data_IF_797059091758
#
_entry.id   IF_797059091758
#
_cell.length_a   1.000
_cell.length_b   1.000
_cell.length_c   1.000
_cell.angle_alpha   90.00
_cell.angle_beta   90.00
_cell.angle_gamma   90.00
#
_symmetry.space_group_name_H-M   'P 1'
#
loop_
_entity.id
_entity.type
_entity.pdbx_description
1 polymer ?
#
# COMPACT_ATOMS: atom_id res chain seq x y z
N UNK A 1 -2.97 -31.33 3.77
CA UNK A 1 -2.40 -32.07 2.29
C UNK A 1 -0.99 -30.92 2.14
N UNK A 2 -0.05 -32.38 2.23
CA UNK A 2 1.19 -31.57 2.36
C UNK A 2 1.75 -30.56 1.95
N UNK A 3 1.02 -30.53 0.35
CA UNK A 3 1.90 -29.99 -0.51
C UNK A 3 1.32 -27.59 -0.23
N UNK A 4 0.15 -28.09 0.56
CA UNK A 4 -0.47 -26.92 1.00
C UNK A 4 -0.06 -25.89 2.27
N UNK A 5 -0.04 -24.88 1.93
CA UNK A 5 0.88 -23.69 2.55
C UNK A 5 -0.11 -22.79 3.05
N UNK A 6 -0.66 -22.43 4.23
CA UNK A 6 -1.73 -21.29 4.50
C UNK A 6 -0.99 -20.58 5.02
N UNK A 7 -1.38 -19.04 4.66
CA UNK A 7 -0.89 -18.01 5.91
C UNK A 7 -1.63 -17.83 7.16
N UNK A 8 -1.68 -19.04 7.88
CA UNK A 8 -2.42 -19.65 9.09
C UNK A 8 -2.93 -18.27 10.17
N UNK A 9 -1.25 -17.81 10.65
CA UNK A 9 -1.49 -16.52 11.35
C UNK A 9 -1.96 -15.69 11.12
N UNK A 10 -1.68 -15.10 9.57
CA UNK A 10 -2.52 -13.99 8.70
C UNK A 10 -3.67 -13.80 8.65
N UNK A 11 -4.50 -15.22 8.95
CA UNK A 11 -5.73 -15.70 8.73
C UNK A 11 -6.59 -15.73 10.07
N UNK A 12 -5.72 -16.03 10.46
CA UNK A 12 -6.30 -15.79 12.38
C UNK A 12 -6.29 -14.24 13.04
N UNK A 13 -4.87 -13.64 12.43
CA UNK A 13 -5.40 -12.38 12.98
C UNK A 13 -6.61 -11.38 12.39
N UNK A 14 -7.25 -11.96 10.91
CA UNK A 14 -8.24 -11.31 10.18
C UNK A 14 -9.33 -11.55 10.74
N UNK A 15 -9.79 -12.66 11.29
CA UNK A 15 -11.07 -13.50 11.75
C UNK A 15 -10.98 -12.80 13.23
N UNK A 16 -9.97 -12.09 13.83
CA UNK A 16 -10.34 -11.89 15.29
C UNK A 16 -10.91 -10.14 15.33
N UNK A 17 -10.84 -9.64 13.96
CA UNK A 17 -11.79 -8.53 13.49
C UNK A 17 -13.24 -8.46 14.08
N UNK A 18 -13.35 -9.79 14.02
CA UNK A 18 -15.20 -10.19 14.17
C UNK A 18 -15.81 -9.94 15.51
N UNK A 19 -14.26 -10.44 16.22
CA UNK A 19 -14.99 -10.57 17.86
C UNK A 19 -14.29 -9.60 18.24
N UNK A 20 -13.58 -8.31 17.92
CA UNK A 20 -13.09 -7.11 18.37
C UNK A 20 -14.55 -5.89 18.04
N UNK A 21 -15.22 -6.07 16.55
CA UNK A 21 -16.38 -5.26 16.46
C UNK A 21 -17.25 -6.03 17.25
N UNK A 22 -17.70 -7.10 17.30
CA UNK A 22 -18.96 -7.88 18.31
C UNK A 22 -18.73 -7.12 19.81
N UNK A 23 -17.62 -6.51 20.41
CA UNK A 23 -17.39 -6.57 21.74
C UNK A 23 -17.55 -5.00 22.04
N UNK A 24 -17.59 -4.14 20.82
CA UNK A 24 -17.87 -3.02 20.81
C UNK A 24 -19.27 -2.80 20.86
N UNK A 25 -19.71 -3.34 19.66
CA UNK A 25 -21.42 -3.17 19.18
C UNK A 25 -21.61 -3.23 20.48
N UNK A 26 -21.57 -4.53 21.43
CA UNK A 26 -22.42 -4.88 22.36
C UNK A 26 -21.81 -3.91 23.99
N UNK A 27 -20.71 -2.96 23.95
CA UNK A 27 -20.17 -1.83 24.61
C UNK A 27 -21.06 -1.11 24.51
N UNK A 28 -21.46 -0.66 23.28
CA UNK A 28 -22.11 0.68 22.74
C UNK A 28 -23.75 -0.04 22.81
N UNK A 29 -24.28 -1.05 22.94
CA UNK A 29 -25.56 -1.33 22.95
C UNK A 29 -25.95 -1.28 25.17
N UNK A 30 -24.56 -1.55 25.68
CA UNK A 30 -24.76 -1.48 26.95
C UNK A 30 -25.07 -0.40 27.57
N UNK A 31 -24.35 0.74 27.01
CA UNK A 31 -23.89 2.57 27.06
C UNK A 31 -25.73 3.14 26.94
N UNK A 32 -26.11 2.53 25.92
CA UNK A 32 -27.66 3.25 25.31
C UNK A 32 -28.74 2.89 25.87
N UNK A 33 -28.56 4.60 26.27
CA UNK A 33 -30.06 4.99 27.07
C UNK A 33 -30.08 5.08 28.56
N UNK A 34 -28.41 4.57 28.95
CA UNK A 34 -28.35 4.46 30.41
C UNK A 34 -28.62 6.28 31.00
N UNK A 35 -29.05 6.66 32.27
CA UNK A 35 -28.70 7.73 32.61
C UNK A 35 -28.12 8.00 33.58
N UNK A 36 -27.66 9.42 33.96
CA UNK A 36 -26.12 9.53 35.08
C UNK A 36 -26.47 8.55 36.24
N UNK A 37 -24.99 8.42 36.48
CA UNK A 37 -24.90 7.49 37.71
C UNK A 37 -24.60 5.63 37.20
N UNK A 38 -24.27 5.33 38.19
CA UNK A 38 -23.44 3.76 38.39
C UNK A 38 -25.27 2.87 38.03
N UNK A 39 -24.94 1.96 36.89
CA UNK A 39 -26.17 1.46 36.62
C UNK A 39 -25.43 -0.23 36.74
N UNK A 40 -25.95 -1.41 37.27
CA UNK A 40 -25.69 -2.70 36.94
C UNK A 40 -25.54 -3.10 35.45
N UNK A 41 -25.95 -2.85 34.84
CA UNK A 41 -25.83 -3.29 33.02
C UNK A 41 -23.91 -2.72 32.59
N UNK A 42 -24.01 -1.68 33.63
CA UNK A 42 -21.80 -1.70 33.36
C UNK A 42 -21.00 -2.66 33.98
N UNK A 43 -21.61 -4.01 34.98
CA UNK A 43 -20.82 -4.96 35.07
C UNK A 43 -20.93 -5.49 34.18
N UNK A 44 -21.06 -5.60 33.02
CA UNK A 44 -20.58 -6.41 31.87
C UNK A 44 -20.24 -5.91 30.93
N UNK A 45 -19.38 -4.78 30.77
CA UNK A 45 -18.38 -4.04 30.05
C UNK A 45 -17.29 -4.30 30.70
N UNK A 46 -16.84 -4.76 31.60
CA UNK A 46 -15.00 -5.32 32.01
C UNK A 46 -15.03 -6.84 31.22
N UNK A 47 -15.83 -7.77 30.93
CA UNK A 47 -15.89 -8.71 30.29
C UNK A 47 -15.32 -8.55 28.52
N UNK A 48 -16.03 -7.50 28.21
CA UNK A 48 -16.11 -7.19 26.90
C UNK A 48 -14.46 -6.27 26.42
N UNK A 49 -14.14 -5.35 27.75
CA UNK A 49 -12.79 -4.63 27.53
C UNK A 49 -11.87 -5.73 27.98
N UNK A 50 -11.84 -6.64 28.65
CA UNK A 50 -11.06 -7.43 28.73
C UNK A 50 -10.45 -8.34 28.10
N UNK A 51 -11.71 -9.07 27.04
CA UNK A 51 -11.44 -9.80 26.28
C UNK A 51 -10.71 -9.29 24.90
N UNK A 52 -11.15 -7.96 24.59
CA UNK A 52 -10.28 -6.90 23.76
C UNK A 52 -8.73 -7.01 23.94
N UNK A 53 -8.90 -6.46 24.71
CA UNK A 53 -7.20 -6.12 25.25
C UNK A 53 -6.62 -7.44 25.10
N UNK A 54 -7.18 -8.56 25.51
CA UNK A 54 -6.09 -9.88 25.64
C UNK A 54 -5.89 -10.22 23.89
N UNK A 55 -7.50 -10.18 23.34
CA UNK A 55 -7.19 -10.56 21.77
C UNK A 55 -6.61 -9.78 20.95
N UNK A 56 -6.07 -8.48 21.24
CA UNK A 56 -4.91 -7.13 20.61
C UNK A 56 -3.93 -7.45 20.97
N UNK A 57 -3.62 -7.59 22.20
CA UNK A 57 -2.39 -7.92 22.53
C UNK A 57 -1.76 -9.39 22.22
N UNK A 58 -2.78 -10.20 22.22
CA UNK A 58 -1.58 -11.64 21.34
C UNK A 58 -1.71 -11.51 19.57
N UNK A 59 -2.69 -10.73 19.36
CA UNK A 59 -2.45 -10.11 17.92
C UNK A 59 -1.41 -9.25 17.80
N UNK A 60 -1.15 -8.34 18.47
CA UNK A 60 -0.16 -7.69 18.36
C UNK A 60 1.33 -9.15 18.66
N UNK A 61 1.62 -9.99 19.54
CA UNK A 61 2.22 -10.92 19.31
C UNK A 61 2.57 -11.85 18.12
N UNK A 62 1.50 -11.66 17.68
CA UNK A 62 1.50 -12.87 16.88
C UNK A 62 2.30 -12.14 15.28
N UNK A 63 1.92 -11.14 15.11
CA UNK A 63 2.18 -9.68 14.21
C UNK A 63 3.83 -9.60 14.22
N UNK A 64 4.05 -9.58 15.32
CA UNK A 64 5.34 -9.32 15.85
C UNK A 64 6.49 -10.64 14.96
N UNK A 65 5.81 -12.10 15.57
CA UNK A 65 6.83 -13.20 14.78
C UNK A 65 6.64 -13.66 13.64
N UNK A 66 5.62 -12.79 13.04
CA UNK A 66 5.09 -12.89 11.92
C UNK A 66 6.46 -12.11 10.47
N UNK A 67 6.19 -10.99 11.14
CA UNK A 67 7.32 -9.54 10.62
C UNK A 67 8.78 -9.63 10.99
N UNK A 68 9.18 -10.84 11.69
CA UNK A 68 10.72 -11.00 12.05
C UNK A 68 11.05 -12.17 11.33
N UNK A 69 10.11 -12.93 10.74
CA UNK A 69 10.27 -14.11 9.47
C UNK A 69 10.16 -14.20 8.42
N UNK A 70 9.37 -12.77 8.24
CA UNK A 70 9.00 -12.26 6.90
C UNK A 70 10.11 -12.07 5.64
N UNK A 71 10.08 -13.05 4.95
CA UNK A 71 11.00 -12.77 3.50
C UNK A 71 10.20 -12.38 2.17
N UNK A 72 10.43 -11.16 1.94
CA UNK A 72 10.11 -10.58 0.58
C UNK A 72 10.62 -11.30 -0.53
N UNK A 73 9.74 -11.76 -1.55
CA UNK A 73 10.08 -12.30 -2.99
C UNK A 73 10.42 -11.09 -3.80
N UNK A 74 11.27 -10.59 -3.58
CA UNK A 74 11.76 -9.41 -4.46
C UNK A 74 11.59 -9.63 -6.01
N UNK A 75 12.01 -10.21 -6.39
CA UNK A 75 11.77 -10.77 -7.90
C UNK A 75 10.40 -10.60 -8.26
N UNK A 76 9.68 -11.80 -7.62
CA UNK A 76 8.25 -11.67 -8.00
C UNK A 76 7.22 -10.14 -7.96
N UNK A 77 7.74 -9.42 -6.56
CA UNK A 77 7.34 -7.97 -6.45
C UNK A 77 7.49 -7.52 -7.44
N UNK A 78 8.57 -7.49 -7.94
CA UNK A 78 9.00 -6.40 -9.10
C UNK A 78 8.18 -7.18 -10.22
N UNK A 79 8.18 -8.19 -10.62
CA UNK A 79 7.33 -8.95 -11.91
C UNK A 79 6.22 -8.48 -11.72
N UNK A 80 5.61 -8.19 -10.41
CA UNK A 80 3.62 -7.87 -10.43
C UNK A 80 4.04 -6.66 -10.76
N UNK A 81 4.76 -5.61 -10.22
CA UNK A 81 5.01 -4.18 -10.40
C UNK A 81 4.62 -4.14 -11.60
N UNK A 82 4.99 -4.83 -12.77
CA UNK A 82 5.93 -4.23 -14.23
C UNK A 82 4.63 -4.80 -14.53
N UNK A 83 3.46 -5.36 -14.68
CA UNK A 83 2.47 -6.06 -14.87
C UNK A 83 1.40 -4.52 -14.89
N UNK A 84 0.51 -4.90 -16.03
CA UNK A 84 -1.11 -3.63 -15.92
C UNK A 84 -0.42 -2.32 -16.32
N UNK A 85 0.41 -2.08 -17.00
CA UNK A 85 1.48 -0.64 -17.30
C UNK A 85 1.08 0.15 -16.28
N UNK A 86 1.48 0.11 -14.86
CA UNK A 86 1.29 0.77 -13.72
C UNK A 86 2.50 2.61 -13.80
N UNK A 87 2.91 2.01 -15.08
CA UNK A 87 3.65 3.84 -15.02
C UNK A 87 3.16 4.55 -16.30
N UNK A 88 2.01 3.72 -16.73
CA UNK A 88 0.98 4.88 -17.55
C UNK A 88 0.78 6.11 -17.10
N UNK A 89 0.47 6.44 -16.02
CA UNK A 89 0.14 7.79 -15.04
C UNK A 89 1.22 8.41 -15.46
N UNK A 90 2.54 8.23 -14.96
CA UNK A 90 3.72 8.84 -14.84
C UNK A 90 3.76 9.22 -16.43
N UNK A 91 3.92 8.78 -17.47
CA UNK A 91 4.29 8.70 -18.70
C UNK A 91 2.95 9.96 -18.78
N UNK A 92 1.52 10.12 -18.45
CA UNK A 92 0.74 11.28 -19.03
C UNK A 92 1.20 12.52 -18.21
N UNK A 93 1.53 12.19 -17.10
CA UNK A 93 2.55 13.42 -15.92
C UNK A 93 3.61 14.00 -16.96
N UNK A 94 4.24 13.28 -17.64
CA UNK A 94 5.76 13.16 -17.91
C UNK A 94 5.45 14.07 -19.39
N UNK A 95 4.40 13.52 -20.23
CA UNK A 95 3.95 14.15 -21.20
C UNK A 95 3.19 15.80 -21.05
N UNK A 96 2.60 16.03 -19.96
CA UNK A 96 2.60 17.72 -19.72
C UNK A 96 3.80 18.12 -18.98
N UNK A 97 4.76 17.51 -18.29
CA UNK A 97 5.76 18.62 -17.86
C UNK A 97 6.19 18.93 -18.89
N UNK A 98 7.14 17.58 -19.80
CA UNK A 98 8.16 17.87 -20.99
C UNK A 98 7.83 18.34 -22.16
N UNK A 99 6.51 18.78 -22.55
CA UNK A 99 5.57 19.19 -23.46
C UNK A 99 5.18 20.17 -23.41
N UNK A 100 4.12 20.34 -22.06
CA UNK A 100 3.47 21.71 -21.91
C UNK A 100 2.29 21.48 -22.79
N UNK A 101 1.76 19.83 -22.96
CA UNK A 101 0.52 19.80 -23.13
C UNK A 101 -0.86 19.97 -22.37
N UNK A 102 -1.89 20.26 -22.27
CA UNK A 102 -2.62 20.02 -21.40
C UNK A 102 -2.96 18.35 -21.00
N UNK A 103 -3.63 17.73 -19.98
CA UNK A 103 -3.39 16.78 -19.49
C UNK A 103 -4.35 15.64 -20.30
N UNK A 104 -5.65 16.39 -20.28
CA UNK A 104 -6.65 15.66 -21.63
C UNK A 104 -5.95 14.99 -23.07
N UNK A 105 -5.41 16.23 -23.57
CA UNK A 105 -4.58 15.41 -24.65
C UNK A 105 -3.21 14.90 -24.80
N UNK A 106 -2.51 14.34 -23.35
CA UNK A 106 -1.56 13.76 -22.64
C UNK A 106 -2.28 12.40 -22.55
N UNK A 107 -3.21 12.58 -22.02
CA UNK A 107 -4.07 11.41 -21.46
C UNK A 107 -4.43 10.32 -22.46
N UNK A 108 -5.07 11.17 -23.66
CA UNK A 108 -5.07 10.41 -25.21
C UNK A 108 -3.93 9.85 -25.74
N UNK A 109 -2.68 10.67 -25.71
CA UNK A 109 -1.27 9.98 -26.30
C UNK A 109 -1.40 8.71 -25.66
N UNK A 110 -1.13 8.57 -24.29
CA UNK A 110 -1.25 7.88 -23.05
C UNK A 110 -1.90 6.50 -23.95
N UNK A 111 -3.17 7.09 -23.83
CA UNK A 111 -4.04 5.72 -23.84
C UNK A 111 -3.50 5.28 -25.18
N UNK A 112 -3.45 5.60 -26.74
CA UNK A 112 -2.86 5.63 -27.56
C UNK A 112 -1.98 3.92 -27.36
N UNK A 113 -0.55 5.21 -26.97
CA UNK A 113 0.16 4.08 -26.13
C UNK A 113 -0.14 2.82 -25.55
N UNK A 114 -0.53 2.92 -24.54
CA UNK A 114 -0.98 1.75 -23.75
C UNK A 114 -1.51 0.35 -24.76
N UNK A 115 -2.50 0.94 -25.59
CA UNK A 115 -3.43 0.20 -26.52
C UNK A 115 -2.90 -0.19 -27.45
N UNK A 116 -1.62 0.45 -28.01
CA UNK A 116 -0.87 -0.25 -28.66
C UNK A 116 0.02 -1.28 -28.38
N UNK A 117 0.89 -1.12 -26.65
CA UNK A 117 1.45 -2.11 -26.04
C UNK A 117 0.20 -3.64 -25.37
N UNK A 118 -0.55 -3.49 -25.85
CA UNK A 118 -1.79 -4.31 -25.46
C UNK A 118 -1.71 -5.31 -26.30
N UNK A 119 -2.22 -4.52 -27.97
CA UNK A 119 -2.15 -5.10 -28.97
C UNK A 119 -1.26 -6.18 -29.46
N UNK A 120 0.30 -5.58 -29.14
CA UNK A 120 1.24 -6.52 -29.10
C UNK A 120 1.44 -7.58 -27.92
N UNK A 121 0.99 -7.57 -26.85
CA UNK A 121 1.13 -7.96 -25.83
C UNK A 121 2.10 -7.81 -24.97
N UNK A 122 2.93 -6.50 -25.14
CA UNK A 122 3.85 -6.15 -24.59
C UNK A 122 3.57 -5.06 -23.62
N UNK A 123 5.15 -5.27 -22.52
CA UNK A 123 4.76 -4.39 -21.12
C UNK A 123 5.26 -3.04 -22.12
N UNK A 124 5.37 -2.07 -21.45
CA UNK A 124 5.69 -0.81 -21.83
C UNK A 124 7.18 -0.19 -21.83
N UNK A 125 8.09 -0.74 -21.11
CA UNK A 125 9.67 -0.78 -21.10
C UNK A 125 9.88 -1.69 -22.40
N UNK A 126 9.25 -2.08 -22.87
CA UNK A 126 9.99 -2.91 -24.10
C UNK A 126 9.54 -2.14 -25.39
N UNK A 127 8.61 -1.18 -25.24
CA UNK A 127 8.62 -0.42 -26.53
C UNK A 127 9.69 0.28 -27.05
N UNK A 128 9.99 0.64 -28.58
CA UNK A 128 11.13 1.12 -28.78
C UNK A 128 10.65 2.99 -29.15
N UNK A 129 11.31 3.33 -29.09
CA UNK A 129 11.25 4.69 -29.45
C UNK A 129 10.65 4.97 -30.68
N UNK A 130 10.86 4.00 -31.75
CA UNK A 130 10.64 4.49 -33.13
C UNK A 130 8.65 4.02 -33.28
N UNK A 131 8.73 2.76 -32.83
CA UNK A 131 7.18 2.45 -32.19
C UNK A 131 6.20 3.61 -31.45
N UNK A 132 6.93 4.52 -30.27
CA UNK A 132 6.61 5.45 -29.79
C UNK A 132 5.85 7.00 -30.25
N UNK A 133 7.19 7.06 -31.45
CA UNK A 133 7.55 8.12 -32.75
C UNK A 133 6.24 7.84 -33.60
N UNK A 134 5.75 6.51 -34.24
CA UNK A 134 4.67 5.96 -35.14
C UNK A 134 3.21 7.05 -34.54
N UNK A 135 3.01 6.98 -32.84
CA UNK A 135 2.48 7.52 -32.40
C UNK A 135 2.20 8.81 -31.95
N UNK A 136 2.69 9.58 -31.54
CA UNK A 136 3.19 11.04 -31.40
C UNK A 136 4.86 11.50 -31.62
N UNK A 137 4.72 11.61 -33.02
CA UNK A 137 6.22 12.09 -33.45
C UNK A 137 7.29 12.86 -32.98
N UNK A 138 6.62 13.69 -31.94
CA UNK A 138 7.41 14.89 -30.71
C UNK A 138 7.83 13.93 -29.76
N UNK A 139 7.90 12.43 -29.66
CA UNK A 139 8.41 11.99 -28.16
C UNK A 139 10.15 12.07 -28.35
N UNK A 140 10.96 12.22 -27.31
CA UNK A 140 12.46 12.06 -27.30
C UNK A 140 12.42 10.71 -26.75
N UNK A 141 13.60 10.13 -26.40
CA UNK A 141 14.42 9.53 -25.75
C UNK A 141 14.07 9.13 -24.50
N UNK A 142 14.37 10.39 -24.09
CA UNK A 142 14.27 11.01 -22.46
C UNK A 142 12.51 9.65 -21.75
N UNK A 143 11.57 9.89 -22.79
CA UNK A 143 10.51 8.97 -22.11
C UNK A 143 10.56 7.77 -21.83
N UNK A 144 11.33 7.11 -22.61
CA UNK A 144 11.72 5.39 -22.00
C UNK A 144 12.59 5.44 -20.67
N UNK A 145 12.53 6.53 -19.92
CA UNK A 145 13.20 6.44 -18.42
C UNK A 145 11.86 6.77 -18.14
N UNK A 146 11.05 6.89 -17.96
CA UNK A 146 9.65 6.98 -17.59
C UNK A 146 9.01 5.64 -17.17
N UNK A 147 9.18 4.96 -18.43
CA UNK A 147 8.54 3.36 -18.60
C UNK A 147 9.50 2.51 -16.91
N UNK A 148 10.59 2.68 -16.65
CA UNK A 148 11.28 2.28 -15.33
C UNK A 148 11.01 2.47 -14.36
N UNK A 149 10.26 1.58 -13.63
CA UNK A 149 9.74 1.36 -12.09
C UNK A 149 10.39 1.88 -11.10
N UNK A 150 11.96 2.00 -11.27
CA UNK A 150 12.62 2.68 -9.85
C UNK A 150 12.90 4.13 -10.00
N UNK A 151 12.86 4.74 -11.60
CA UNK A 151 12.35 6.18 -11.80
C UNK A 151 11.27 6.70 -11.36
N UNK A 152 10.23 6.22 -11.56
CA UNK A 152 8.84 5.79 -10.97
C UNK A 152 9.08 6.36 -9.78
N UNK A 153 9.36 5.05 -8.79
CA UNK A 153 9.35 5.24 -7.55
C UNK A 153 10.18 6.42 -7.07
N UNK A 154 11.15 6.88 -7.33
CA UNK A 154 12.57 7.85 -7.20
C UNK A 154 11.82 9.22 -7.58
N UNK A 155 10.88 9.55 -8.29
CA UNK A 155 10.11 10.83 -8.76
C UNK A 155 9.37 10.94 -7.45
N UNK A 156 8.63 10.11 -6.56
CA UNK A 156 7.93 10.77 -6.16
C UNK A 156 8.53 11.21 -4.35
N UNK A 157 8.89 12.25 -4.43
CA UNK A 157 9.06 13.12 -3.46
C UNK A 157 8.31 14.23 -2.56
N UNK A 158 7.02 14.27 -3.17
CA UNK A 158 6.56 15.19 -2.25
C UNK A 158 6.42 14.13 -0.76
N UNK A 159 6.48 15.50 0.42
CA UNK A 159 5.90 14.50 1.54
C UNK A 159 5.00 13.33 2.16
N UNK A 160 5.33 12.48 2.37
CA UNK A 160 4.75 11.02 2.51
C UNK A 160 4.82 10.06 1.10
N UNK A 161 5.58 10.38 0.06
CA UNK A 161 5.79 10.11 -1.20
C UNK A 161 6.71 8.59 -0.53
N UNK A 162 6.78 7.82 -1.82
CA UNK A 162 7.22 6.55 -1.89
C UNK A 162 8.62 6.50 -2.71
N UNK A 163 9.48 7.90 -2.48
CA UNK A 163 11.28 7.91 -3.18
C UNK A 163 12.29 7.28 -1.84
N UNK A 164 13.15 6.92 -1.85
CA UNK A 164 14.13 5.94 -1.23
C UNK A 164 14.56 6.95 -0.74
N UNK A 165 14.46 8.56 -0.70
CA UNK A 165 15.02 9.33 0.15
C UNK A 165 14.24 9.54 1.72
N UNK A 166 13.34 9.70 0.91
CA UNK A 166 11.49 10.08 1.78
C UNK A 166 11.13 8.83 3.22
N UNK A 167 11.77 7.04 2.63
CA UNK A 167 11.49 6.33 2.89
C UNK A 167 12.99 5.97 4.36
N UNK A 168 13.78 6.44 3.71
CA UNK A 168 15.21 6.69 4.52
C UNK A 168 14.83 7.50 5.69
N UNK A 169 14.17 8.69 5.37
CA UNK A 169 13.37 9.86 6.39
C UNK A 169 12.85 8.95 7.38
N UNK A 170 11.99 8.16 6.78
CA UNK A 170 10.54 7.65 7.64
C UNK A 170 11.17 6.82 8.54
N UNK A 171 11.81 5.62 8.25
CA UNK A 171 12.66 4.95 9.09
C UNK A 171 13.43 5.25 9.98
N UNK A 172 14.45 6.22 9.57
CA UNK A 172 15.20 7.00 10.78
C UNK A 172 13.84 7.53 11.41
N UNK A 173 13.49 8.50 11.27
CA UNK A 173 12.08 9.07 12.53
C UNK A 173 11.63 8.55 13.22
N UNK A 174 11.17 6.87 12.76
CA UNK A 174 10.57 6.00 13.34
C UNK A 174 11.35 4.80 14.36
N UNK A 175 12.83 4.60 14.03
CA UNK A 175 13.83 4.34 14.72
C UNK A 175 14.06 5.14 16.46
N UNK A 176 14.27 6.21 15.63
CA UNK A 176 14.47 7.47 17.16
C UNK A 176 12.93 7.20 18.15
N UNK A 177 12.23 7.68 17.51
CA UNK A 177 10.85 7.19 18.46
C UNK A 177 10.85 6.02 18.90
N UNK A 178 11.08 5.06 18.67
CA UNK A 178 11.00 3.96 19.34
C UNK A 178 12.07 3.56 20.04
N UNK A 179 13.18 4.32 20.45
CA UNK A 179 14.44 4.48 20.74
C UNK A 179 13.95 5.33 22.17
N UNK A 180 13.21 6.23 21.93
CA UNK A 180 12.65 6.98 23.15
C UNK A 180 11.78 6.58 23.93
N UNK A 181 10.47 5.68 23.62
CA UNK A 181 9.37 4.70 24.12
C UNK A 181 10.20 3.90 25.22
N UNK A 182 11.19 2.79 24.30
CA UNK A 182 11.98 2.34 25.06
C UNK A 182 13.11 2.59 26.67
N UNK A 183 12.77 4.41 26.91
CA UNK A 183 13.79 4.81 28.25
C UNK A 183 12.09 5.09 29.09
N UNK A 184 10.96 5.06 28.71
CA UNK A 184 9.85 4.89 29.83
C UNK A 184 10.10 4.05 30.07
N UNK A 185 9.65 2.32 29.74
CA UNK A 185 9.47 1.22 30.53
C UNK A 185 11.00 0.88 30.86
#
# INVERSE_FOLDING_TARGET
MPQKKNPDPLEYLRGKTGSSFGNLFSMLTILKGLPLSYFKDLQDDKELVFNSYDQIKNSILILSEILKNFTPNKKRMYELANIGYTTSTDLADYIVISYGLPFRKAYNITSKIVNYAESKKMNLDKLTLDELKKIEPKLNEDILKVFNLKNSIKSKKSYGGTSFENIKKMIKKYKKESKCQKKFY
#
